data_IF_000252408478
#
_entry.id   IF_000252408478
#
_cell.length_a   1.000
_cell.length_b   1.000
_cell.length_c   1.000
_cell.angle_alpha   90.00
_cell.angle_beta   90.00
_cell.angle_gamma   90.00
#
_symmetry.space_group_name_H-M   'P 1'
#
loop_
_entity.id
_entity.type
_entity.pdbx_description
1 polymer ?
#
# COMPACT_ATOMS: atom_id res chain seq x y z
N UNK A 1 -10.79 5.34 -12.81
CA UNK A 1 -10.52 3.82 -12.71
C UNK A 1 -9.11 3.16 -12.35
N UNK A 2 -9.46 2.17 -11.81
CA UNK A 2 -8.32 1.06 -11.36
C UNK A 2 -7.48 1.32 -12.10
N UNK A 3 -5.76 0.97 -12.21
CA UNK A 3 -5.05 1.05 -12.50
C UNK A 3 -4.71 -0.41 -12.36
N UNK A 4 -4.22 -1.39 -13.04
CA UNK A 4 -3.47 -2.82 -13.22
C UNK A 4 -2.14 -2.51 -13.00
N UNK A 5 -1.83 -2.96 -11.35
CA UNK A 5 -0.61 -2.88 -11.02
C UNK A 5 0.01 -4.26 -10.68
N UNK A 6 1.60 -4.75 -11.41
CA UNK A 6 1.98 -6.20 -10.58
C UNK A 6 1.85 -6.27 -9.36
N UNK A 7 2.60 -6.92 -8.93
CA UNK A 7 3.31 -7.45 -7.63
C UNK A 7 4.62 -7.28 -7.68
N UNK A 8 5.12 -7.37 -8.86
CA UNK A 8 6.63 -6.73 -9.42
C UNK A 8 6.80 -5.44 -9.56
N UNK A 9 6.15 -4.72 -9.87
CA UNK A 9 6.03 -3.02 -9.63
C UNK A 9 5.73 -2.62 -8.55
N UNK A 10 4.96 -3.26 -7.51
CA UNK A 10 5.05 -2.67 -6.29
C UNK A 10 6.32 -3.35 -5.31
N UNK A 11 6.59 -4.08 -5.68
CA UNK A 11 8.15 -4.56 -4.86
C UNK A 11 9.07 -3.80 -5.29
N UNK A 12 9.27 -2.75 -6.38
CA UNK A 12 10.19 -1.93 -7.15
C UNK A 12 9.43 -0.47 -6.05
N UNK A 13 8.63 -0.16 -5.83
CA UNK A 13 8.16 0.78 -4.77
C UNK A 13 8.35 0.60 -3.78
N UNK A 14 9.50 0.32 -2.91
CA UNK A 14 9.73 0.12 -1.85
C UNK A 14 10.38 1.25 -0.73
N UNK A 15 10.95 2.37 -0.88
CA UNK A 15 11.88 3.19 -0.28
C UNK A 15 11.15 4.40 -0.17
N UNK A 16 11.40 5.42 0.03
CA UNK A 16 11.25 6.55 0.69
C UNK A 16 10.75 7.73 -0.08
N UNK A 17 11.26 7.39 -1.27
CA UNK A 17 11.38 7.99 -2.55
C UNK A 17 10.00 7.72 -2.98
N UNK A 18 9.64 5.98 -3.01
CA UNK A 18 8.65 5.85 -3.87
C UNK A 18 8.21 4.76 -2.71
N UNK A 19 7.04 4.57 -2.19
CA UNK A 19 6.59 3.51 -1.25
C UNK A 19 5.01 3.59 -1.83
N UNK A 20 5.33 1.82 -2.20
CA UNK A 20 3.47 1.40 -2.66
C UNK A 20 3.23 0.28 -1.67
N UNK A 21 2.30 0.43 -1.24
CA UNK A 21 1.87 -1.12 -0.06
C UNK A 21 0.55 -1.80 -0.76
N UNK A 22 0.47 -2.97 -0.53
CA UNK A 22 -0.85 -3.94 -1.19
C UNK A 22 -1.68 -3.69 0.55
N UNK A 23 -3.04 -3.79 -0.20
CA UNK A 23 -3.66 -4.13 1.04
C UNK A 23 -5.02 -4.42 0.34
N UNK A 24 -5.47 -5.96 0.64
CA UNK A 24 -6.65 -6.28 0.12
C UNK A 24 -6.89 -6.09 -1.46
N UNK A 25 -6.29 -6.71 -2.33
CA UNK A 25 -6.32 -6.40 -3.28
C UNK A 25 -5.46 -4.53 -4.11
N UNK A 26 -5.73 -4.08 -3.25
CA UNK A 26 -5.54 -2.72 -3.70
C UNK A 26 -4.19 -2.34 -3.87
N UNK A 27 -3.38 -0.99 -4.62
CA UNK A 27 -2.27 -0.55 -4.34
C UNK A 27 -2.07 1.05 -3.89
N UNK A 28 -1.86 1.28 -2.77
CA UNK A 28 -1.84 2.62 -2.24
C UNK A 28 -0.51 3.22 -2.87
N UNK A 29 -0.12 4.28 -2.89
CA UNK A 29 1.16 4.96 -2.93
C UNK A 29 0.99 5.94 -1.58
N UNK A 30 1.97 5.27 -0.68
CA UNK A 30 1.95 5.89 0.59
C UNK A 30 3.03 6.34 0.61
N UNK A 31 3.64 7.62 -0.09
CA UNK A 31 5.47 7.65 0.16
C UNK A 31 5.00 9.22 0.82
N UNK A 32 3.79 10.02 0.48
CA UNK A 32 3.77 11.13 0.96
C UNK A 32 3.18 11.23 2.55
N UNK A 33 2.49 9.92 2.87
CA UNK A 33 2.02 9.80 4.23
C UNK A 33 3.29 9.01 4.90
N UNK A 34 3.98 8.58 4.48
CA UNK A 34 5.36 7.98 5.30
C UNK A 34 5.64 8.74 6.60
N UNK A 35 5.92 10.62 6.25
CA UNK A 35 5.95 11.34 7.30
C UNK A 35 5.21 11.54 8.53
N UNK A 36 3.57 11.18 8.21
CA UNK A 36 2.48 11.65 9.00
C UNK A 36 1.80 10.55 9.89
N UNK A 37 2.40 8.81 9.44
CA UNK A 37 2.43 7.69 9.99
C UNK A 37 2.19 7.36 11.52
N UNK A 38 1.19 7.46 12.31
CA UNK A 38 1.16 7.51 13.25
C UNK A 38 1.88 6.30 14.00
N UNK A 39 2.34 5.18 13.09
CA UNK A 39 3.49 4.44 14.12
C UNK A 39 4.74 4.61 13.68
N UNK A 40 4.67 5.53 12.84
CA UNK A 40 6.31 5.57 12.75
C UNK A 40 6.72 5.72 11.07
N UNK A 41 7.72 6.32 10.15
CA UNK A 41 7.96 5.93 8.77
C UNK A 41 8.18 4.76 8.70
N UNK A 42 9.35 4.32 9.50
CA UNK A 42 10.42 3.25 9.48
C UNK A 42 9.42 1.87 9.31
N UNK A 43 7.82 2.62 10.23
CA UNK A 43 7.18 0.80 10.25
C UNK A 43 6.37 0.54 9.06
N UNK A 44 6.37 1.33 8.66
CA UNK A 44 4.76 1.84 7.59
C UNK A 44 5.88 1.56 5.80
N UNK A 45 7.03 2.06 6.05
CA UNK A 45 7.85 1.39 4.85
C UNK A 45 8.35 0.15 4.69
N UNK A 46 8.30 -0.66 5.98
CA UNK A 46 8.87 -1.51 5.75
C UNK A 46 7.41 -2.53 5.30
N UNK A 47 6.34 -1.93 5.44
CA UNK A 47 4.91 -2.79 4.94
C UNK A 47 5.16 -2.42 3.18
N UNK A 48 5.70 -1.55 2.98
CA UNK A 48 6.16 -1.25 1.24
C UNK A 48 6.66 -2.30 0.45
N UNK A 49 6.01 -2.29 -0.69
CA UNK A 49 6.84 -3.39 -1.32
C UNK A 49 6.37 -4.41 -1.78
N UNK A 50 5.02 -4.79 -0.95
CA UNK A 50 4.19 -6.47 -0.46
C UNK A 50 2.99 -6.37 -0.36
N UNK A 51 2.40 -7.30 -0.01
CA UNK A 51 1.25 -7.52 0.51
C UNK A 51 0.67 -7.32 1.93
N UNK A 52 0.48 -6.18 2.80
CA UNK A 52 0.70 -6.18 4.04
C UNK A 52 -0.88 -5.97 4.65
N UNK A 53 -2.15 -6.84 3.88
CA UNK A 53 -3.18 -6.67 4.41
C UNK A 53 -3.16 -6.82 5.51
N UNK A 54 -3.10 -8.77 6.06
CA UNK A 54 -2.71 -8.93 7.20
C UNK A 54 -2.61 -7.87 8.61
N UNK A 55 -1.24 -7.00 8.32
CA UNK A 55 -0.48 -6.35 9.07
C UNK A 55 -1.62 -4.97 9.24
N UNK A 56 -1.94 -4.98 7.93
CA UNK A 56 -2.85 -3.64 8.19
C UNK A 56 -4.23 -3.52 9.14
N UNK A 57 -4.67 -5.00 8.94
CA UNK A 57 -6.16 -5.05 10.10
C UNK A 57 -5.54 -5.13 11.25
N UNK A 58 -4.28 -5.85 11.45
CA UNK A 58 -4.47 -6.12 12.98
C UNK A 58 -4.26 -4.44 13.63
N UNK A 59 -4.18 -3.52 12.84
CA UNK A 59 -3.89 -2.35 13.98
C UNK A 59 -4.65 -1.29 13.04
N UNK A 60 -5.58 -1.64 11.95
CA UNK A 60 -6.59 -0.47 11.91
C UNK A 60 -7.88 -1.00 11.27
N UNK A 61 -9.15 -0.19 11.28
CA UNK A 61 -10.15 -0.68 11.23
C UNK A 61 -10.53 -0.15 9.36
N UNK A 62 -11.92 -0.83 9.09
CA UNK A 62 -11.95 -0.86 7.88
C UNK A 62 -12.06 1.04 7.02
N UNK A 63 -12.80 1.92 8.39
CA UNK A 63 -12.77 3.26 8.05
C UNK A 63 -11.62 3.92 8.13
N UNK A 64 -10.34 3.29 7.98
CA UNK A 64 -9.30 3.82 8.03
C UNK A 64 -8.34 3.71 6.65
N UNK A 65 -8.81 2.26 5.99
CA UNK A 65 -8.70 2.28 4.54
C UNK A 65 -9.98 2.86 3.75
N UNK A 66 -11.30 3.41 4.07
CA UNK A 66 -11.68 3.72 3.64
C UNK A 66 -11.36 5.55 3.07
N UNK A 67 -11.22 5.95 4.33
CA UNK A 67 -11.10 7.22 4.71
C UNK A 67 -10.07 7.97 4.27
N UNK A 68 -8.43 7.29 5.25
CA UNK A 68 -7.39 7.94 5.55
C UNK A 68 -6.36 7.11 4.09
N UNK A 69 -7.07 6.18 3.84
CA UNK A 69 -6.20 5.60 2.93
C UNK A 69 -6.81 6.06 0.96
N UNK A 70 -7.81 6.19 1.18
CA UNK A 70 -8.35 6.46 0.02
C UNK A 70 -7.75 7.20 -1.49
N UNK A 71 -7.47 8.59 0.01
CA UNK A 71 -6.78 9.32 -1.33
C UNK A 71 -5.55 8.43 -2.30
N UNK A 72 -4.56 8.13 -1.45
CA UNK A 72 -3.61 7.21 -1.76
C UNK A 72 -3.77 6.33 -3.03
N UNK A 73 -5.10 5.65 -3.18
CA UNK A 73 -5.29 4.40 -4.05
C UNK A 73 -4.88 4.82 -5.51
N UNK A 74 -4.05 3.94 -6.11
CA UNK A 74 -3.70 4.31 -7.52
C UNK A 74 -3.95 3.23 -8.49
N UNK A 75 -4.54 1.68 -7.72
CA UNK A 75 -4.92 0.86 -8.59
C UNK A 75 -5.18 -0.50 -7.77
N UNK A 76 -5.45 -1.44 -8.30
CA UNK A 76 -5.36 -2.57 -7.95
C UNK A 76 -4.24 -3.50 -8.54
N UNK A 77 -4.01 -4.61 -7.49
CA UNK A 77 -3.09 -5.88 -8.18
C UNK A 77 -3.38 -6.38 -9.57
N UNK A 78 -2.77 -6.79 -10.23
CA UNK A 78 -3.16 -7.25 -11.38
C UNK A 78 -2.91 -8.82 -11.05
N UNK A 79 -4.00 -9.67 -11.11
CA UNK A 79 -4.05 -11.20 -10.73
C UNK A 79 -3.65 -12.16 -12.08
N UNK A 80 -2.98 -11.39 -12.72
CA UNK A 80 -2.42 -12.50 -14.49
C UNK A 80 -0.85 -12.45 -14.18
N UNK A 81 -0.24 -11.54 -13.09
CA UNK A 81 0.70 -11.92 -12.65
C UNK A 81 0.78 -13.06 -12.32
N UNK A 82 -0.57 -13.80 -11.49
CA UNK A 82 0.03 -15.04 -10.96
C UNK A 82 -0.34 -15.88 -12.26
N UNK A 83 -0.46 -15.97 -13.20
CA UNK A 83 -0.62 -17.02 -14.06
C UNK A 83 0.74 -17.33 -14.91
#
# INVERSE_FOLDING_TARGET
MSKAITEKEVSDHASADSAWVIIDGNVYDVTEFLEDHPGGKKVLLKACGKDSSKQFWQFHSKKVLEKTAKPYLIGSVSSNAKL
#
